data_IF_450230628629
#
_entry.id   IF_450230628629
#
_cell.length_a   1.000
_cell.length_b   1.000
_cell.length_c   1.000
_cell.angle_alpha   90.00
_cell.angle_beta   90.00
_cell.angle_gamma   90.00
#
_symmetry.space_group_name_H-M   'P 1'
#
loop_
_entity.id
_entity.type
_entity.pdbx_description
1 polymer ?
#
# COMPACT_ATOMS: atom_id res chain seq x y z
N UNK A 1 -18.82 2.30 -3.80
CA UNK A 1 -17.06 2.54 -4.11
C UNK A 1 -15.79 1.90 -3.79
N UNK A 2 -16.56 1.05 -3.49
CA UNK A 2 -15.00 -0.27 -3.02
C UNK A 2 -15.15 -1.00 -4.14
N UNK A 3 -14.80 -0.67 -5.43
CA UNK A 3 -15.16 -1.77 -6.25
C UNK A 3 -13.65 -1.74 -7.19
N UNK A 4 -12.61 -0.89 -7.00
CA UNK A 4 -11.31 -1.20 -7.46
C UNK A 4 -10.26 -1.57 -6.74
N UNK A 5 -9.90 -2.51 -5.82
CA UNK A 5 -8.94 -3.22 -5.48
C UNK A 5 -9.95 -4.61 -4.80
N UNK A 6 -10.71 -5.76 -5.75
CA UNK A 6 -10.87 -6.49 -5.91
C UNK A 6 -10.04 -7.28 -7.01
N UNK A 7 -9.18 -8.60 -5.79
CA UNK A 7 -8.29 -9.10 -6.21
C UNK A 7 -6.96 -8.85 -5.86
N UNK A 8 -6.78 -7.63 -5.38
CA UNK A 8 -5.34 -7.29 -4.36
C UNK A 8 -5.94 -7.81 -3.39
N UNK A 9 -4.26 -8.79 -3.01
CA UNK A 9 -4.25 -9.01 -1.58
C UNK A 9 -2.91 -8.59 -1.19
N UNK A 10 -2.77 -8.40 0.30
CA UNK A 10 -1.64 -7.61 0.94
C UNK A 10 -0.25 -8.57 1.03
N UNK A 11 0.29 -8.09 -0.38
CA UNK A 11 1.76 -8.88 -0.22
C UNK A 11 3.07 -8.37 0.83
N UNK A 12 2.64 -7.08 1.44
CA UNK A 12 3.98 -6.79 2.27
C UNK A 12 3.29 -5.85 3.57
N UNK A 13 3.67 -5.37 4.55
CA UNK A 13 3.19 -4.92 5.53
C UNK A 13 4.42 -4.07 6.43
N UNK A 14 4.92 -2.74 6.57
CA UNK A 14 6.19 -2.96 7.22
C UNK A 14 5.72 -1.72 8.40
N UNK A 15 6.11 -1.41 9.39
CA UNK A 15 5.92 -0.66 10.39
C UNK A 15 6.80 0.30 10.28
N UNK A 16 5.96 1.58 9.85
CA UNK A 16 6.86 2.76 9.89
C UNK A 16 7.14 3.83 10.89
N UNK A 17 6.45 3.58 11.63
CA UNK A 17 6.30 4.24 13.41
C UNK A 17 5.34 3.72 14.28
N UNK A 18 5.34 4.01 15.51
CA UNK A 18 4.39 3.61 16.65
C UNK A 18 3.11 3.51 16.10
N UNK A 19 2.46 4.24 15.50
CA UNK A 19 0.89 4.33 15.02
C UNK A 19 0.47 3.96 12.99
N UNK A 20 1.54 4.38 12.59
CA UNK A 20 1.59 3.73 11.31
C UNK A 20 2.33 2.62 10.49
N UNK A 21 1.66 1.88 9.85
CA UNK A 21 1.58 1.00 9.08
C UNK A 21 1.79 1.57 7.51
N UNK A 22 3.10 0.83 6.78
CA UNK A 22 3.04 0.69 5.27
C UNK A 22 2.46 -0.15 4.57
N UNK A 23 1.45 -0.82 4.11
CA UNK A 23 0.85 -2.16 3.01
C UNK A 23 1.13 -1.79 2.13
N UNK A 24 1.45 -2.72 1.09
CA UNK A 24 1.64 -2.76 -0.04
C UNK A 24 0.91 -4.13 -0.80
N UNK A 25 -0.19 -3.40 -1.02
CA UNK A 25 -1.70 -4.40 -1.41
C UNK A 25 -1.03 -5.03 -3.51
N UNK A 26 -0.98 -5.70 -4.03
CA UNK A 26 -0.76 -6.42 -5.25
C UNK A 26 -1.67 -7.70 -5.81
N UNK A 27 -2.28 -7.18 -7.15
CA UNK A 27 -3.16 -8.08 -8.17
C UNK A 27 -2.29 -9.15 -7.88
N UNK A 28 -2.35 -9.99 -7.52
CA UNK A 28 -1.26 -11.39 -7.78
C UNK A 28 -1.95 -12.16 -8.97
N UNK A 29 -3.11 -12.08 -9.29
CA UNK A 29 -4.25 -13.27 -10.04
C UNK A 29 -3.59 -12.58 -11.00
N UNK A 30 -4.01 -11.63 -12.33
CA UNK A 30 -4.91 -10.99 -12.81
C UNK A 30 -3.23 -9.57 -13.47
N UNK A 31 -2.69 -9.32 -12.77
CA UNK A 31 -2.16 -7.30 -13.62
C UNK A 31 -0.84 -7.87 -13.12
N UNK A 32 -0.13 -8.17 -11.65
CA UNK A 32 0.86 -8.15 -11.05
C UNK A 32 0.65 -6.06 -10.40
N UNK A 33 -0.33 -5.74 -10.97
CA UNK A 33 -0.42 -4.30 -10.34
C UNK A 33 -0.01 -4.23 -8.82
N UNK A 34 0.47 -2.88 -8.31
CA UNK A 34 0.04 -2.79 -6.78
C UNK A 34 -0.25 -1.89 -6.51
N UNK A 35 -0.57 -0.89 -5.46
CA UNK A 35 -1.17 0.42 -4.76
C UNK A 35 -0.34 0.02 -3.33
N UNK A 36 0.12 0.89 -2.58
CA UNK A 36 0.46 1.20 -1.02
C UNK A 36 -0.61 2.22 -0.01
N UNK A 37 -0.87 1.60 0.82
CA UNK A 37 -1.91 2.32 1.73
C UNK A 37 -0.69 2.50 2.69
N UNK A 38 -1.49 3.44 3.54
CA UNK A 38 -0.93 3.53 5.16
C UNK A 38 -2.09 3.43 6.15
N UNK A 39 -1.98 2.76 6.75
CA UNK A 39 -2.91 2.75 8.47
C UNK A 39 -2.46 2.85 9.25
N UNK A 40 -3.31 2.77 10.41
CA UNK A 40 -2.86 3.03 11.69
C UNK A 40 -2.83 1.68 12.14
N UNK A 41 -2.53 1.39 13.80
CA UNK A 41 -2.85 0.31 14.43
C UNK A 41 -4.20 -0.30 14.33
N UNK A 42 -5.28 0.25 14.24
CA UNK A 42 -6.62 -0.42 14.09
C UNK A 42 -6.51 -0.84 12.57
N UNK A 43 -5.83 -0.78 11.86
CA UNK A 43 -6.19 -1.18 10.82
C UNK A 43 -7.47 -0.11 9.55
N UNK A 44 -7.72 0.88 10.20
CA UNK A 44 -7.96 2.20 9.43
C UNK A 44 -6.73 2.83 8.24
N UNK A 45 -7.31 2.47 7.39
CA UNK A 45 -6.96 3.54 6.00
C UNK A 45 -6.72 4.98 6.01
N UNK A 46 -5.40 5.62 6.41
CA UNK A 46 -5.04 7.49 6.86
C UNK A 46 -4.39 7.66 5.09
N UNK A 47 -4.09 6.75 4.20
CA UNK A 47 -4.20 7.06 2.66
C UNK A 47 -3.54 6.12 2.20
N UNK A 48 -3.96 6.23 0.48
CA UNK A 48 -3.55 5.19 -0.27
C UNK A 48 -3.60 6.01 -1.90
N UNK A 49 -2.52 5.09 -2.37
CA UNK A 49 -1.83 5.71 -3.78
C UNK A 49 -3.08 5.38 -5.10
N UNK A 50 -2.59 5.57 -5.94
CA UNK A 50 -3.48 5.15 -7.21
C UNK A 50 -2.64 4.08 -7.72
N UNK A 51 -2.98 3.30 -8.76
CA UNK A 51 -2.20 1.53 -9.01
C UNK A 51 -1.01 1.87 -9.89
N UNK A 52 -0.28 1.23 -9.33
CA UNK A 52 1.35 1.34 -10.27
C UNK A 52 1.40 -0.27 -11.42
N UNK A 53 2.04 0.10 -11.61
CA UNK A 53 2.55 -1.40 -12.75
C UNK A 53 4.04 -1.92 -12.29
N UNK A 54 4.75 -1.40 -11.12
CA UNK A 54 5.77 -1.52 -10.78
C UNK A 54 5.80 -1.40 -9.21
N UNK A 55 6.04 -3.11 -8.96
CA UNK A 55 6.14 -2.85 -7.46
C UNK A 55 7.29 -2.12 -6.69
N UNK A 56 8.46 -2.02 -7.55
CA UNK A 56 9.58 -1.45 -6.78
C UNK A 56 9.42 0.30 -6.37
N UNK A 57 8.67 0.67 -7.91
CA UNK A 57 8.51 2.25 -7.31
C UNK A 57 7.34 2.12 -6.25
N UNK A 58 6.44 1.52 -6.60
CA UNK A 58 5.28 1.68 -5.51
C UNK A 58 5.44 1.59 -4.23
N UNK A 59 6.38 0.73 -3.78
CA UNK A 59 6.87 0.28 -2.93
C UNK A 59 7.78 1.68 -2.18
N UNK A 60 8.45 2.24 -2.83
CA UNK A 60 9.73 3.50 -2.82
C UNK A 60 8.85 4.39 -2.48
N UNK A 61 7.46 4.81 -3.23
CA UNK A 61 7.06 6.39 -3.07
C UNK A 61 6.14 6.17 -1.92
N UNK A 62 5.10 4.98 -1.20
CA UNK A 62 4.88 4.20 -0.06
C UNK A 62 5.69 5.01 0.91
N UNK A 63 6.85 4.72 0.73
CA UNK A 63 8.51 4.83 1.75
C UNK A 63 8.25 6.24 2.09
N UNK A 64 8.83 6.53 0.75
CA UNK A 64 9.09 8.38 0.61
C UNK A 64 7.91 9.56 1.52
N UNK A 65 6.75 8.87 1.16
CA UNK A 65 5.39 9.63 1.64
C UNK A 65 5.27 9.41 3.04
N UNK A 66 5.61 8.37 3.73
CA UNK A 66 5.97 7.96 5.09
C UNK A 66 6.65 8.28 6.16
N UNK A 67 8.25 8.23 5.76
CA UNK A 67 9.25 8.81 6.32
C UNK A 67 9.13 10.58 6.52
N UNK A 68 9.75 10.81 7.41
CA UNK A 68 9.63 11.91 8.00
C UNK A 68 11.49 12.60 6.82
N UNK A 69 11.41 13.53 6.31
CA UNK A 69 12.26 14.23 5.32
C UNK A 69 13.31 14.80 6.48
#
# INVERSE_FOLDING_TARGET
MYEDLEGFELSYSVQIDSDRMLELLVDEVETGDCVWQATNACGQILNRSERYQDQALCLRDGLNQLLPQ
#
